data_IF_723416661767
#
_entry.id   IF_723416661767
#
_cell.length_a   1.000
_cell.length_b   1.000
_cell.length_c   1.000
_cell.angle_alpha   90.00
_cell.angle_beta   90.00
_cell.angle_gamma   90.00
#
_symmetry.space_group_name_H-M   'P 1'
#
loop_
_entity.id
_entity.type
_entity.pdbx_description
1 polymer ?
#
# COMPACT_ATOMS: atom_id res chain seq x y z
N UNK A 1 -18.79 -17.51 28.83
CA UNK A 1 -19.88 -18.23 29.49
C UNK A 1 -19.76 -19.48 29.75
N UNK A 2 -20.15 -20.57 30.40
CA UNK A 2 -20.06 -21.95 30.70
C UNK A 2 -21.05 -23.15 30.20
N UNK A 3 -20.58 -23.70 29.43
CA UNK A 3 -22.03 -24.48 28.85
C UNK A 3 -22.04 -25.85 29.53
N UNK A 4 -23.53 -26.59 29.53
CA UNK A 4 -24.02 -27.77 30.89
C UNK A 4 -22.96 -29.20 30.26
N UNK A 5 -22.43 -29.19 29.08
CA UNK A 5 -21.21 -29.77 29.13
C UNK A 5 -19.71 -29.67 29.44
N UNK A 6 -19.37 -28.23 30.67
CA UNK A 6 -18.48 -27.83 30.74
C UNK A 6 -17.68 -27.31 29.67
N UNK A 7 -18.29 -26.84 28.49
CA UNK A 7 -17.34 -26.34 27.30
C UNK A 7 -17.24 -24.55 27.78
N UNK A 8 -16.33 -23.75 27.50
CA UNK A 8 -16.36 -22.49 28.05
C UNK A 8 -16.21 -21.67 26.80
N UNK A 9 -17.08 -20.71 26.77
CA UNK A 9 -17.30 -19.31 25.47
C UNK A 9 -16.63 -18.39 26.32
N UNK A 10 -15.48 -17.76 25.72
CA UNK A 10 -14.82 -16.74 26.33
C UNK A 10 -14.45 -15.64 25.05
N UNK A 11 -14.55 -14.01 25.35
CA UNK A 11 -14.61 -13.20 24.36
C UNK A 11 -13.11 -12.29 25.03
N UNK A 12 -12.15 -12.04 23.82
CA UNK A 12 -11.45 -10.58 23.93
C UNK A 12 -10.76 -10.11 22.96
N UNK A 13 -10.57 -8.71 23.27
CA UNK A 13 -10.11 -7.85 22.58
C UNK A 13 -8.97 -8.05 21.71
N UNK A 14 -8.45 -8.25 21.16
CA UNK A 14 -7.43 -8.76 19.81
C UNK A 14 -6.40 -6.98 19.51
N UNK A 15 -6.56 -5.89 19.83
CA UNK A 15 -6.32 -4.89 20.79
C UNK A 15 -4.50 -5.04 21.25
N UNK A 16 -4.57 -5.66 22.25
CA UNK A 16 -3.99 -6.35 23.04
C UNK A 16 -2.94 -7.56 22.93
N UNK A 17 -2.60 -8.08 22.12
CA UNK A 17 -2.24 -9.91 22.12
C UNK A 17 -1.29 -10.37 22.83
N UNK A 18 -0.79 -10.01 24.20
CA UNK A 18 0.05 -10.73 24.98
C UNK A 18 -1.01 -10.83 25.66
N UNK A 19 -2.36 -10.08 26.24
CA UNK A 19 -3.14 -10.78 27.08
C UNK A 19 -3.89 -11.90 26.78
N UNK A 20 -3.42 -12.50 25.58
CA UNK A 20 -4.39 -13.78 25.09
C UNK A 20 -3.01 -14.70 25.17
N UNK A 21 -2.08 -14.44 25.16
CA UNK A 21 -0.88 -15.74 25.77
C UNK A 21 -0.91 -16.38 26.75
N UNK A 22 -0.88 -17.65 26.74
CA UNK A 22 -0.81 -19.26 27.79
C UNK A 22 -2.00 -19.36 27.70
N UNK A 23 -3.18 -18.88 26.92
CA UNK A 23 -4.27 -19.49 26.61
C UNK A 23 -4.75 -20.73 25.69
N UNK A 24 -5.33 -22.46 25.95
CA UNK A 24 -5.51 -22.94 25.64
C UNK A 24 -6.43 -23.65 24.86
N UNK A 25 -6.41 -23.17 23.87
CA UNK A 25 -8.08 -23.04 22.93
C UNK A 25 -8.20 -25.06 21.76
N UNK A 26 -9.09 -25.04 22.18
CA UNK A 26 -9.99 -25.87 21.24
C UNK A 26 -9.95 -25.56 20.11
N UNK A 27 -10.83 -24.20 20.17
CA UNK A 27 -11.42 -23.57 18.81
C UNK A 27 -11.35 -21.72 18.79
N UNK A 28 -11.04 -21.29 18.21
CA UNK A 28 -11.21 -19.62 17.99
C UNK A 28 -11.74 -19.41 16.81
N UNK A 29 -12.49 -18.36 16.85
CA UNK A 29 -13.07 -17.42 16.17
C UNK A 29 -12.36 -15.66 16.17
N UNK A 30 -11.83 -15.49 14.70
CA UNK A 30 -11.50 -14.52 14.70
C UNK A 30 -12.23 -13.29 13.81
N UNK A 31 -13.04 -12.37 14.66
CA UNK A 31 -13.56 -10.97 13.62
C UNK A 31 -12.83 -10.03 13.06
N UNK A 32 -13.29 -9.54 11.80
CA UNK A 32 -12.63 -8.48 11.49
C UNK A 32 -11.03 -8.46 11.72
N UNK A 33 -10.50 -9.88 10.95
CA UNK A 33 -9.31 -10.23 10.38
C UNK A 33 -8.01 -9.36 10.07
N UNK A 34 -8.58 -9.09 8.92
CA UNK A 34 -7.95 -8.12 8.38
C UNK A 34 -7.02 -6.45 8.57
N UNK A 35 -7.86 -6.23 10.07
CA UNK A 35 -7.63 -4.95 10.90
C UNK A 35 -6.80 -5.64 12.01
N UNK A 36 -6.87 -6.12 12.13
CA UNK A 36 -5.59 -6.82 13.58
C UNK A 36 -4.57 -7.11 12.88
N UNK A 37 -3.68 -6.67 13.98
CA UNK A 37 -1.84 -7.03 14.02
C UNK A 37 -1.90 -8.66 13.52
N UNK A 38 -1.17 -8.46 12.93
CA UNK A 38 -0.55 -9.81 12.31
C UNK A 38 -0.05 -10.64 13.47
N UNK A 39 0.71 -10.59 14.32
CA UNK A 39 0.81 -10.88 15.56
C UNK A 39 0.05 -12.09 16.39
N UNK A 40 -0.88 -11.48 16.50
CA UNK A 40 -2.29 -11.88 16.81
C UNK A 40 -2.65 -13.41 16.69
N UNK A 41 -2.70 -13.88 15.34
CA UNK A 41 -2.46 -14.94 14.52
C UNK A 41 -0.92 -15.71 14.65
N UNK A 42 -0.10 -15.17 14.20
CA UNK A 42 1.21 -16.01 14.05
C UNK A 42 2.14 -16.27 15.35
N UNK A 43 1.94 -15.04 16.34
CA UNK A 43 2.43 -15.36 17.50
C UNK A 43 2.08 -15.47 18.71
N UNK A 44 1.02 -15.72 18.53
CA UNK A 44 0.14 -15.93 19.97
C UNK A 44 -1.06 -16.99 19.91
N UNK A 45 -1.69 -17.07 19.12
CA UNK A 45 -2.84 -17.79 18.95
C UNK A 45 -2.92 -19.06 17.70
N UNK A 46 -1.91 -18.73 16.97
CA UNK A 46 -1.13 -20.10 15.74
C UNK A 46 -0.95 -21.06 17.27
N UNK A 47 0.10 -20.70 17.75
CA UNK A 47 1.01 -21.50 19.05
C UNK A 47 -0.03 -22.00 20.03
N UNK A 48 -1.24 -21.13 20.56
CA UNK A 48 -2.06 -22.00 21.44
C UNK A 48 -2.82 -22.64 21.12
N UNK A 49 -3.76 -22.84 19.70
CA UNK A 49 -4.09 -23.95 19.32
C UNK A 49 -3.24 -25.40 18.81
N UNK A 50 -2.09 -25.40 19.09
CA UNK A 50 -1.03 -26.63 18.71
C UNK A 50 -0.83 -27.65 19.64
N UNK A 51 -1.22 -27.28 20.92
CA UNK A 51 -1.34 -27.84 21.72
C UNK A 51 -2.86 -28.98 22.03
N UNK A 52 -3.30 -28.65 21.71
CA UNK A 52 -5.06 -28.79 21.44
C UNK A 52 -5.42 -29.50 20.19
N UNK A 53 -4.17 -29.11 18.76
CA UNK A 53 -4.63 -29.64 17.85
C UNK A 53 -5.83 -28.71 17.46
N UNK A 54 -6.06 -27.41 17.67
CA UNK A 54 -7.70 -26.88 17.74
C UNK A 54 -7.58 -26.46 16.70
N UNK A 55 -8.70 -25.89 16.24
CA UNK A 55 -9.42 -25.10 14.90
C UNK A 55 -9.53 -23.54 15.04
N UNK A 56 -9.36 -22.73 13.57
CA UNK A 56 -9.42 -21.81 13.71
C UNK A 56 -10.30 -20.94 12.53
N UNK A 57 -11.27 -20.47 13.27
CA UNK A 57 -12.32 -19.38 11.48
C UNK A 57 -11.98 -18.08 11.77
N UNK A 58 -11.66 -17.56 10.69
CA UNK A 58 -11.52 -16.07 10.34
C UNK A 58 -12.68 -15.68 9.44
N UNK A 59 -12.54 -14.21 9.88
CA UNK A 59 -14.30 -13.42 9.36
C UNK A 59 -13.89 -12.19 9.33
N UNK A 60 -13.91 -11.76 8.24
CA UNK A 60 -14.16 -10.08 8.10
C UNK A 60 -14.10 -9.76 6.55
N UNK A 61 -14.09 -8.81 6.70
CA UNK A 61 -14.29 -7.90 4.93
C UNK A 61 -13.29 -7.74 4.59
N UNK A 62 -12.86 -7.76 2.97
CA UNK A 62 -11.31 -7.34 2.53
C UNK A 62 -10.96 -5.99 2.77
N UNK A 63 -10.23 -6.36 2.65
CA UNK A 63 -8.95 -4.88 3.09
C UNK A 63 -8.37 -4.24 2.50
N UNK A 64 -7.92 -4.73 0.49
CA UNK A 64 -6.75 -4.75 0.05
C UNK A 64 -6.39 -5.65 0.02
N UNK A 65 -5.14 -6.09 -0.20
CA UNK A 65 -4.20 -6.99 -0.30
C UNK A 65 -2.97 -6.77 0.36
N UNK A 66 -2.40 -6.33 0.82
CA UNK A 66 -1.17 -6.14 2.20
C UNK A 66 -1.64 -6.52 3.13
N UNK A 67 -2.63 -7.18 3.78
CA UNK A 67 -2.65 -7.75 4.84
C UNK A 67 -3.05 -9.23 5.48
N UNK A 68 -2.46 -9.77 6.68
CA UNK A 68 -2.92 -11.40 6.94
C UNK A 68 -4.18 -11.88 6.71
N UNK A 69 -5.34 -11.33 6.48
CA UNK A 69 -6.41 -12.06 6.21
C UNK A 69 -6.39 -12.38 4.48
N UNK A 70 -5.95 -11.22 3.89
CA UNK A 70 -5.78 -11.64 2.33
C UNK A 70 -4.50 -12.85 2.55
N UNK A 71 -3.25 -12.79 2.95
CA UNK A 71 -2.85 -14.08 2.78
C UNK A 71 -3.76 -15.48 3.33
N UNK A 72 -3.95 -15.66 4.44
CA UNK A 72 -4.56 -16.27 4.60
C UNK A 72 -5.72 -16.91 4.08
N UNK A 73 -7.03 -16.24 3.41
CA UNK A 73 -7.70 -16.21 2.62
C UNK A 73 -7.19 -16.74 0.84
N UNK A 74 -5.90 -16.59 0.59
CA UNK A 74 -5.46 -16.76 -0.68
C UNK A 74 -4.41 -18.10 -0.31
N UNK A 75 -4.08 -18.37 0.35
CA UNK A 75 -3.19 -19.79 0.76
C UNK A 75 -4.51 -21.11 1.54
N UNK A 76 -5.82 -20.77 2.02
CA UNK A 76 -6.53 -21.76 2.03
C UNK A 76 -7.58 -21.47 0.57
N UNK A 77 -7.95 -20.89 -0.28
CA UNK A 77 -8.35 -20.90 -1.79
C UNK A 77 -7.21 -21.22 -2.53
N UNK A 78 -6.15 -21.32 -2.89
CA UNK A 78 -5.22 -21.63 -3.73
C UNK A 78 -4.16 -23.06 -3.35
N UNK A 79 -4.21 -23.30 -2.26
CA UNK A 79 -2.86 -23.43 -1.74
C UNK A 79 -3.21 -25.40 -1.48
N UNK A 80 -4.15 -25.49 -2.57
CA UNK A 80 -4.37 -26.90 -2.42
C UNK A 80 -4.49 -27.87 -1.12
N UNK A 81 -4.21 -27.04 0.16
CA UNK A 81 -4.39 -27.87 1.64
C UNK A 81 -5.83 -28.14 1.94
N UNK A 82 -6.31 -29.45 1.75
CA UNK A 82 -7.18 -29.88 2.17
C UNK A 82 -7.81 -29.86 4.05
N UNK A 83 -6.48 -28.98 4.59
CA UNK A 83 -7.08 -29.16 5.62
C UNK A 83 -7.37 -27.10 6.08
N UNK A 84 -7.51 -26.51 4.53
CA UNK A 84 -7.50 -25.16 4.68
C UNK A 84 -9.01 -25.17 4.04
N UNK A 85 -9.96 -24.17 4.13
CA UNK A 85 -11.13 -23.89 3.44
C UNK A 85 -11.56 -22.63 3.54
N UNK A 86 -11.94 -21.65 2.47
CA UNK A 86 -12.43 -20.44 2.46
C UNK A 86 -13.62 -20.55 1.20
N UNK A 87 -14.25 -19.35 1.60
CA UNK A 87 -15.55 -19.16 1.02
C UNK A 87 -15.79 -17.63 1.36
N UNK A 88 -16.66 -17.20 -0.21
CA UNK A 88 -16.62 -15.86 0.15
C UNK A 88 -17.70 -15.41 -0.62
N UNK A 89 -18.64 -14.73 0.14
CA UNK A 89 -20.48 -14.35 -0.16
C UNK A 89 -20.18 -13.00 -0.03
N UNK A 90 -21.11 -12.57 -1.31
CA UNK A 90 -21.50 -11.38 -1.54
C UNK A 90 -22.89 -11.05 -1.09
N UNK A 91 -23.23 -10.22 -1.52
CA UNK A 91 -24.77 -9.83 -1.09
C UNK A 91 -25.92 -10.18 -2.09
N UNK A 92 -25.27 -10.32 -3.13
CA UNK A 92 -25.91 -10.91 -4.24
C UNK A 92 -25.96 -12.28 -3.76
N UNK A 93 -24.91 -13.34 -3.54
CA UNK A 93 -24.95 -14.73 -2.44
C UNK A 93 -25.95 -14.99 -1.78
N UNK A 94 -25.88 -13.89 -0.82
CA UNK A 94 -26.68 -14.54 0.20
C UNK A 94 -28.04 -13.83 0.58
N UNK A 95 -28.10 -12.70 -0.28
CA UNK A 95 -29.90 -12.24 -0.24
C UNK A 95 -30.31 -11.57 1.26
N UNK A 96 -29.85 -11.47 1.89
CA UNK A 96 -29.73 -11.12 3.47
C UNK A 96 -29.99 -9.75 4.02
N UNK A 97 -29.63 -9.19 3.16
CA UNK A 97 -29.52 -7.37 2.70
C UNK A 97 -30.79 -7.08 1.86
N UNK A 98 -31.55 -5.97 1.64
CA UNK A 98 -33.33 -6.10 0.97
C UNK A 98 -32.21 -4.80 0.16
N UNK A 99 -32.58 -4.65 -1.37
CA UNK A 99 -32.46 -3.97 -2.07
C UNK A 99 -32.99 -2.63 -2.03
N UNK A 100 -33.90 -1.86 -1.11
CA UNK A 100 -33.94 -0.61 -0.14
C UNK A 100 -33.03 -0.02 0.49
N UNK A 101 -32.10 -1.24 1.39
CA UNK A 101 -30.79 -0.90 2.12
C UNK A 101 -29.69 -0.97 0.95
N UNK A 102 -29.70 -1.08 0.33
CA UNK A 102 -28.54 -1.89 -0.53
C UNK A 102 -28.39 -0.62 -1.20
N UNK A 103 -29.41 0.10 -1.69
CA UNK A 103 -29.86 1.41 -2.97
C UNK A 103 -29.21 2.89 -1.64
N UNK A 104 -29.83 2.12 -0.09
CA UNK A 104 -29.55 3.48 0.98
C UNK A 104 -27.81 3.35 0.35
N UNK A 105 -27.37 2.42 1.10
CA UNK A 105 -25.90 1.75 1.19
C UNK A 105 -24.62 2.65 0.32
N UNK A 106 -25.23 2.22 -1.52
CA UNK A 106 -24.89 3.42 -2.12
C UNK A 106 -24.96 4.39 -2.34
N UNK A 107 -25.93 5.10 -1.85
CA UNK A 107 -25.99 6.40 -1.64
C UNK A 107 -25.08 7.74 -0.35
N UNK A 108 -24.70 6.79 0.86
CA UNK A 108 -24.08 6.92 1.84
C UNK A 108 -22.52 6.84 1.55
N UNK A 109 -21.93 5.62 0.80
CA UNK A 109 -20.73 5.19 0.70
C UNK A 109 -20.12 5.20 -0.80
N UNK A 110 -18.49 5.78 -0.52
CA UNK A 110 -17.98 5.30 -1.84
C UNK A 110 -18.24 4.14 -2.46
N UNK A 111 -18.01 4.68 -3.51
CA UNK A 111 -17.69 3.03 -4.46
C UNK A 111 -17.16 1.88 -4.10
N UNK A 112 -15.71 2.19 -3.45
CA UNK A 112 -14.62 1.30 -2.96
C UNK A 112 -15.52 0.94 -1.97
N UNK A 113 -15.80 1.51 -0.85
CA UNK A 113 -16.41 1.58 0.13
C UNK A 113 -17.78 0.32 -0.23
N UNK A 114 -18.67 0.49 -0.77
CA UNK A 114 -19.38 -0.40 -1.10
C UNK A 114 -19.11 -1.78 -1.52
N UNK A 115 -17.49 -1.63 -2.90
CA UNK A 115 -17.40 -3.30 -3.37
C UNK A 115 -16.50 -4.02 -1.85
N UNK A 116 -16.01 -3.25 -1.13
CA UNK A 116 -15.13 -3.98 -0.44
C UNK A 116 -16.44 -4.47 0.84
N UNK A 117 -17.16 -3.74 1.09
CA UNK A 117 -18.41 -4.36 2.49
C UNK A 117 -19.06 -4.98 2.13
N UNK A 118 -20.10 -4.74 0.43
CA UNK A 118 -21.03 -5.56 0.22
C UNK A 118 -20.38 -7.03 -0.78
N UNK A 119 -19.87 -6.35 -1.74
CA UNK A 119 -19.20 -7.02 -3.03
C UNK A 119 -18.03 -8.36 -2.81
N UNK A 120 -17.27 -7.97 -1.73
CA UNK A 120 -16.57 -8.41 -0.97
C UNK A 120 -15.07 -8.34 -1.67
N UNK A 121 -14.98 -6.80 -2.28
CA UNK A 121 -13.95 -7.09 -3.67
C UNK A 121 -12.44 -6.67 -2.65
N UNK A 122 -10.93 -7.60 -3.31
CA UNK A 122 -10.16 -7.27 -2.43
C UNK A 122 -9.28 -6.39 -3.15
N UNK A 123 -10.02 -5.77 -4.38
CA UNK A 123 -8.63 -4.67 -4.64
C UNK A 123 -10.19 -3.71 -4.90
N UNK A 124 -11.22 -3.42 -4.40
CA UNK A 124 -11.61 -2.09 -4.17
C UNK A 124 -10.51 -1.39 -3.63
N UNK A 125 -10.02 -0.32 -4.51
CA UNK A 125 -9.43 1.02 -3.57
C UNK A 125 -9.96 0.88 -2.46
N UNK A 126 -8.20 1.03 -1.39
CA UNK A 126 -8.51 1.50 -0.13
C UNK A 126 -9.19 3.16 0.43
N UNK A 127 -10.02 2.91 0.55
CA UNK A 127 -10.27 4.51 0.64
C UNK A 127 -9.46 5.38 0.92
N UNK A 128 -9.26 6.42 0.07
CA UNK A 128 -8.00 7.34 0.47
C UNK A 128 -6.88 7.02 -0.52
N UNK A 129 -7.23 6.25 -1.29
CA UNK A 129 -6.12 5.77 -2.52
C UNK A 129 -6.68 7.19 -3.77
N UNK A 130 -6.03 8.11 -4.26
CA UNK A 130 -6.72 8.68 -5.30
C UNK A 130 -6.28 8.45 -6.44
N UNK A 131 -5.98 7.65 -6.87
CA UNK A 131 -4.74 6.66 -8.22
C UNK A 131 -5.54 5.47 -8.14
N UNK A 132 -5.94 4.81 -7.31
CA UNK A 132 -6.50 3.16 -7.56
C UNK A 132 -6.84 2.73 -9.05
N UNK A 133 -7.72 3.04 -9.08
CA UNK A 133 -8.69 3.09 -10.30
C UNK A 133 -7.67 3.19 -11.54
N UNK A 134 -6.86 4.52 -11.55
CA UNK A 134 -5.85 4.69 -12.71
C UNK A 134 -4.43 3.89 -12.82
N UNK A 135 -4.33 2.93 -11.54
CA UNK A 135 -3.08 2.19 -11.17
C UNK A 135 -3.72 1.10 -11.95
N UNK A 136 -5.22 0.25 -11.84
CA UNK A 136 -5.72 -0.54 -12.42
C UNK A 136 -6.34 -0.55 -14.14
N UNK A 137 -6.28 0.56 -13.95
CA UNK A 137 -6.77 1.05 -15.61
C UNK A 137 -5.15 0.83 -16.30
N UNK A 138 -3.89 1.31 -15.79
CA UNK A 138 -2.65 1.48 -16.30
C UNK A 138 -2.85 -0.16 -16.77
N UNK A 139 -2.55 -1.05 -15.45
CA UNK A 139 -2.63 -2.50 -15.69
C UNK A 139 -3.57 -3.22 -17.05
N UNK A 140 -4.98 -2.70 -17.21
CA UNK A 140 -5.86 -3.36 -18.24
C UNK A 140 -5.27 -2.58 -19.45
N UNK A 141 -5.11 -1.75 -19.47
CA UNK A 141 -4.38 -1.14 -20.74
C UNK A 141 -3.19 -1.42 -21.10
N UNK A 142 -1.97 -2.19 -20.57
CA UNK A 142 -0.72 -2.48 -20.99
C UNK A 142 0.47 -1.55 -20.63
N UNK A 143 -0.08 -0.82 -19.92
CA UNK A 143 1.10 0.76 -19.49
C UNK A 143 1.82 0.32 -18.12
N UNK A 144 1.34 -0.68 -17.48
CA UNK A 144 2.24 -1.45 -16.54
C UNK A 144 3.50 -2.87 -17.29
N UNK A 145 4.26 -2.45 -17.67
CA UNK A 145 5.55 -3.05 -18.17
C UNK A 145 6.72 -2.89 -18.63
N UNK A 146 8.17 -3.33 -19.40
CA UNK A 146 9.26 -3.24 -19.03
C UNK A 146 9.18 -1.53 -19.97
N UNK A 147 10.11 -0.90 -19.41
CA UNK A 147 10.42 0.45 -19.91
C UNK A 147 11.53 0.64 -19.79
N UNK A 148 12.71 0.10 -20.83
CA UNK A 148 13.69 0.48 -21.02
C UNK A 148 14.18 1.40 -21.16
N UNK A 149 15.32 2.34 -20.75
CA UNK A 149 16.08 3.29 -20.59
C UNK A 149 16.38 3.39 -22.11
N UNK A 150 16.22 4.97 -22.39
CA UNK A 150 16.40 5.38 -23.97
C UNK A 150 17.96 6.12 -23.40
N UNK A 151 18.86 5.55 -23.96
CA UNK A 151 20.15 6.54 -23.64
C UNK A 151 20.64 7.86 -24.43
N UNK A 152 19.62 8.15 -25.37
CA UNK A 152 19.15 9.32 -26.31
C UNK A 152 18.07 10.28 -25.68
N UNK A 153 17.45 10.07 -24.21
CA UNK A 153 16.93 11.30 -23.85
C UNK A 153 17.42 11.78 -22.53
N UNK A 154 17.50 12.72 -22.07
CA UNK A 154 17.70 12.73 -20.84
C UNK A 154 16.63 12.34 -19.43
N UNK A 155 16.70 12.05 -18.40
CA UNK A 155 16.32 11.25 -17.11
C UNK A 155 15.87 12.93 -16.32
N UNK A 156 14.64 13.32 -16.02
CA UNK A 156 14.40 14.17 -15.26
C UNK A 156 13.73 13.29 -14.21
N UNK A 157 14.17 13.86 -12.78
CA UNK A 157 13.63 13.24 -11.64
C UNK A 157 12.83 13.69 -10.54
N UNK A 158 11.45 12.97 -9.67
CA UNK A 158 11.50 13.75 -8.69
C UNK A 158 11.24 12.96 -7.60
N UNK A 159 11.20 13.99 -6.45
CA UNK A 159 11.84 13.90 -5.39
C UNK A 159 11.14 14.30 -4.05
N UNK A 160 10.49 13.15 -2.71
CA UNK A 160 10.06 13.53 -1.72
C UNK A 160 11.35 13.20 -1.13
N UNK A 161 11.40 14.02 0.02
CA UNK A 161 12.17 14.27 1.09
C UNK A 161 11.62 13.73 2.34
N UNK A 162 12.15 12.27 2.77
CA UNK A 162 11.72 12.35 4.25
C UNK A 162 12.85 12.41 5.17
N UNK A 163 12.90 12.95 6.25
CA UNK A 163 13.53 13.35 7.08
C UNK A 163 13.90 11.91 8.29
N UNK A 164 12.80 11.71 8.38
CA UNK A 164 12.35 10.74 9.36
C UNK A 164 11.53 9.36 9.02
N UNK A 165 11.10 9.35 7.85
CA UNK A 165 10.79 8.58 6.81
C UNK A 165 11.49 8.41 5.74
N UNK A 166 11.53 7.75 4.75
CA UNK A 166 12.37 7.29 3.25
C UNK A 166 12.15 8.56 2.65
N UNK A 167 13.72 9.01 1.89
CA UNK A 167 13.25 10.03 0.42
C UNK A 167 13.46 8.71 -0.63
N UNK A 168 12.15 9.22 -1.56
CA UNK A 168 12.00 8.28 -2.94
C UNK A 168 12.33 9.55 -3.92
N UNK A 169 12.54 8.46 -4.59
CA UNK A 169 13.19 9.75 -6.27
C UNK A 169 12.57 8.36 -7.30
N UNK A 170 11.60 9.26 -7.89
CA UNK A 170 11.25 9.13 -9.30
C UNK A 170 11.92 9.44 -10.09
N UNK A 171 12.10 8.34 -11.25
CA UNK A 171 13.09 8.69 -12.69
C UNK A 171 11.74 8.67 -13.81
N UNK A 172 12.15 9.48 -14.75
CA UNK A 172 10.94 9.96 -15.67
C UNK A 172 12.06 10.34 -17.26
N UNK A 173 11.55 9.43 -18.05
CA UNK A 173 11.93 9.88 -19.26
C UNK A 173 10.48 10.87 -20.05
N UNK A 174 10.38 11.74 -20.88
CA UNK A 174 9.69 12.58 -21.20
C UNK A 174 9.47 12.59 -22.87
N UNK A 175 8.79 11.52 -23.48
CA UNK A 175 9.19 11.28 -25.00
C UNK A 175 7.53 11.74 -25.68
N UNK A 176 7.78 12.22 -27.20
CA UNK A 176 6.40 12.42 -27.80
C UNK A 176 5.84 11.15 -27.65
N UNK A 177 5.53 10.35 -27.37
CA UNK A 177 4.47 9.28 -27.50
C UNK A 177 4.04 8.81 -26.41
N UNK A 178 4.59 9.89 -25.33
CA UNK A 178 4.25 9.70 -23.44
C UNK A 178 5.45 9.38 -22.81
N UNK A 179 5.09 9.51 -21.53
CA UNK A 179 6.01 9.57 -20.16
C UNK A 179 6.12 8.46 -19.91
N UNK A 180 7.87 7.95 -19.84
CA UNK A 180 8.05 6.41 -19.35
C UNK A 180 8.87 6.72 -17.66
N UNK A 181 7.94 5.82 -16.50
CA UNK A 181 8.57 6.01 -15.59
C UNK A 181 9.65 4.97 -15.52
N UNK A 182 10.90 5.04 -15.28
CA UNK A 182 11.96 4.31 -15.16
C UNK A 182 12.11 3.56 -14.58
N UNK A 183 11.44 4.23 -12.79
CA UNK A 183 11.17 3.34 -11.72
C UNK A 183 11.51 4.36 -10.51
N UNK A 184 11.12 3.41 -9.31
CA UNK A 184 11.59 4.66 -8.03
C UNK A 184 12.34 3.73 -6.80
N UNK A 185 13.07 4.63 -6.13
CA UNK A 185 14.49 4.24 -5.33
C UNK A 185 14.13 4.96 -4.10
N UNK A 186 13.82 4.49 -3.06
CA UNK A 186 13.69 4.62 -1.61
C UNK A 186 14.68 4.86 -1.05
N UNK A 187 15.19 5.55 0.12
CA UNK A 187 16.45 6.22 0.60
C UNK A 187 16.22 5.93 2.23
N UNK A 188 15.70 5.41 2.82
CA UNK A 188 15.80 5.09 4.37
C UNK A 188 17.23 5.16 5.30
N UNK A 189 16.75 6.70 6.32
CA UNK A 189 18.19 7.03 6.76
C UNK A 189 19.29 7.34 6.47
N UNK A 190 19.54 8.18 4.72
CA UNK A 190 20.39 8.33 4.24
C UNK A 190 20.25 9.58 3.98
N UNK A 191 21.60 10.44 3.93
CA UNK A 191 21.72 11.54 3.79
C UNK A 191 21.45 12.20 2.57
N UNK A 192 21.47 13.26 2.29
CA UNK A 192 21.13 13.83 0.51
C UNK A 192 21.81 13.77 -0.35
N UNK A 193 23.86 13.87 0.26
CA UNK A 193 24.93 13.98 -0.28
C UNK A 193 24.72 12.41 -0.64
N UNK A 194 24.60 11.56 0.05
CA UNK A 194 24.64 10.48 -0.26
C UNK A 194 23.93 10.06 -1.57
N UNK A 195 22.19 10.00 -1.27
CA UNK A 195 21.52 10.06 -2.07
C UNK A 195 22.16 10.42 -3.66
N UNK A 196 22.66 11.83 -3.42
CA UNK A 196 23.01 12.53 -5.18
C UNK A 196 24.27 11.61 -5.51
N UNK A 197 25.61 11.18 -4.42
CA UNK A 197 26.22 10.11 -5.19
C UNK A 197 25.79 8.90 -5.68
N UNK A 198 24.85 8.26 -5.02
CA UNK A 198 24.68 6.82 -5.48
C UNK A 198 23.72 7.24 -6.55
N UNK A 199 23.05 7.89 -7.10
CA UNK A 199 22.35 8.34 -8.02
C UNK A 199 23.03 8.50 -9.37
N UNK A 200 24.42 9.35 -9.16
CA UNK A 200 25.13 9.27 -10.31
C UNK A 200 25.79 8.07 -10.45
N UNK A 201 25.84 6.94 -10.07
CA UNK A 201 26.95 5.86 -10.21
C UNK A 201 25.76 4.06 -9.95
N UNK A 202 24.52 4.21 -9.18
CA UNK A 202 23.69 3.36 -9.86
C UNK A 202 22.92 2.96 -10.69
N UNK A 203 22.92 4.13 -11.88
CA UNK A 203 22.44 3.86 -13.18
C UNK A 203 22.57 4.67 -13.99
N UNK A 204 22.78 4.77 -15.25
CA UNK A 204 23.46 4.78 -16.32
C UNK A 204 22.91 6.14 -17.08
N UNK A 205 22.20 6.88 -16.05
CA UNK A 205 20.93 7.93 -16.56
C UNK A 205 21.93 9.14 -16.53
N UNK A 206 21.61 10.07 -18.21
CA UNK A 206 21.91 11.37 -18.37
C UNK A 206 20.95 11.77 -17.67
N UNK A 207 20.85 12.67 -16.41
CA UNK A 207 19.88 13.47 -15.76
C UNK A 207 20.14 15.37 -16.41
N UNK A 208 18.24 15.53 -16.54
CA UNK A 208 18.63 17.07 -16.70
C UNK A 208 18.07 17.87 -16.11
N UNK A 209 17.06 17.20 -14.86
CA UNK A 209 16.84 17.89 -14.11
C UNK A 209 15.98 17.07 -12.76
N UNK A 210 16.33 17.91 -11.89
CA UNK A 210 15.80 17.62 -10.01
C UNK A 210 15.05 18.25 -9.92
N UNK A 211 13.47 17.61 -9.92
CA UNK A 211 12.39 18.45 -9.28
C UNK A 211 12.14 18.08 -7.66
N UNK A 212 12.30 19.56 -6.73
CA UNK A 212 12.37 18.84 -5.55
C UNK A 212 11.38 19.60 -4.65
N UNK A 213 10.93 19.20 -3.47
CA UNK A 213 9.69 20.03 -2.61
C UNK A 213 10.03 21.16 -2.85
N UNK A 214 9.47 22.21 -1.22
CA UNK A 214 9.67 23.38 -1.43
C UNK A 214 10.17 23.45 0.39
N UNK A 215 10.73 22.47 0.93
CA UNK A 215 11.25 21.75 2.26
C UNK A 215 13.15 22.51 1.74
N UNK A 216 13.29 21.64 0.49
CA UNK A 216 14.33 21.81 0.23
C UNK A 216 15.03 23.60 0.84
N UNK A 217 14.27 24.60 1.05
CA UNK A 217 14.19 25.59 1.22
C UNK A 217 14.75 25.73 2.41
N UNK A 218 14.53 24.90 3.28
CA UNK A 218 14.63 25.11 4.97
C UNK A 218 16.16 24.82 5.15
N UNK A 219 16.58 25.83 5.96
CA UNK A 219 18.11 26.03 6.51
C UNK A 219 18.06 25.46 7.54
N UNK A 220 18.73 24.30 8.10
CA UNK A 220 19.76 23.63 8.85
C UNK A 220 20.11 24.60 10.43
N UNK A 221 19.34 24.11 11.11
CA UNK A 221 19.31 24.92 12.61
C UNK A 221 20.83 25.45 13.37
N UNK A 222 21.75 24.15 12.82
CA UNK A 222 23.15 24.06 13.29
C UNK A 222 24.17 24.77 12.50
N UNK A 223 24.08 24.56 10.81
CA UNK A 223 25.08 24.96 9.97
C UNK A 223 24.64 26.11 9.06
N UNK A 224 23.39 26.54 9.44
CA UNK A 224 22.55 28.02 8.99
C UNK A 224 22.54 27.80 7.09
N UNK A 225 22.70 26.63 6.63
CA UNK A 225 23.36 26.31 5.19
C UNK A 225 22.15 25.43 4.77
N UNK A 226 20.93 26.02 3.82
CA UNK A 226 19.47 25.28 3.17
C UNK A 226 20.44 23.99 2.23
N UNK A 227 19.08 22.97 2.64
CA UNK A 227 19.54 22.02 1.89
C UNK A 227 19.46 21.99 0.38
N UNK A 228 19.40 23.23 -0.36
CA UNK A 228 19.21 23.60 -2.01
C UNK A 228 20.81 23.57 -2.04
N UNK A 229 21.72 24.82 -1.19
CA UNK A 229 23.08 24.72 -1.18
C UNK A 229 23.85 23.54 -0.61
N UNK A 230 23.35 22.94 -0.09
CA UNK A 230 24.11 21.50 0.56
C UNK A 230 24.26 20.22 -0.75
N UNK A 231 23.04 20.76 -1.57
CA UNK A 231 23.03 19.93 -3.10
C UNK A 231 23.39 20.24 -4.48
N UNK A 232 23.81 21.68 -4.02
CA UNK A 232 24.54 22.14 -5.42
C UNK A 232 25.77 21.97 -5.30
N UNK A 233 26.43 22.22 -3.70
CA UNK A 233 28.23 22.29 -3.40
C UNK A 233 28.22 20.24 -4.26
N UNK A 234 27.48 19.57 -3.93
CA UNK A 234 27.51 18.30 -4.21
C UNK A 234 26.98 17.65 -5.78
N UNK A 235 27.11 18.81 -6.66
CA UNK A 235 26.70 19.09 -8.17
C UNK A 235 24.90 18.27 -8.19
N UNK A 236 24.07 18.59 -7.60
CA UNK A 236 23.00 18.37 -7.87
C UNK A 236 21.97 19.91 -7.80
N UNK A 237 21.76 20.16 -8.68
CA UNK A 237 20.69 21.27 -8.96
C UNK A 237 19.20 21.44 -8.88
N UNK A 238 18.82 21.46 -7.80
CA UNK A 238 17.06 21.20 -8.38
C UNK A 238 15.95 22.36 -8.68
N UNK A 239 15.14 22.21 -9.05
CA UNK A 239 13.89 23.13 -9.59
C UNK A 239 13.03 22.79 -8.50
N UNK A 240 12.53 23.73 -7.80
CA UNK A 240 11.18 24.32 -6.76
C UNK A 240 10.22 23.23 -7.85
N UNK A 241 9.15 22.44 -7.24
CA UNK A 241 8.04 22.23 -7.96
C UNK A 241 7.25 23.32 -7.87
N UNK A 242 6.04 23.46 -8.39
CA UNK A 242 5.14 24.53 -7.77
C UNK A 242 4.48 24.48 -6.73
N UNK A 243 4.24 25.23 -5.59
CA UNK A 243 2.89 24.88 -4.73
C UNK A 243 1.67 25.44 -5.15
N UNK A 244 0.97 24.17 -4.90
CA UNK A 244 -0.09 23.87 -5.50
C UNK A 244 -0.50 23.33 -4.38
N UNK A 245 -2.36 23.44 -4.15
CA UNK A 245 -3.05 23.19 -3.13
C UNK A 245 -2.90 21.29 -3.19
N UNK A 246 -3.07 20.57 -2.86
CA UNK A 246 -3.20 19.08 -2.56
C UNK A 246 -4.28 18.88 -3.65
N UNK A 247 -5.41 19.20 -4.05
CA UNK A 247 -6.49 18.97 -4.55
C UNK A 247 -6.13 19.07 -6.31
N UNK A 248 -5.25 20.41 -6.61
CA UNK A 248 -4.85 21.04 -7.64
C UNK A 248 -3.47 19.92 -7.93
N UNK A 249 -2.72 19.20 -7.20
CA UNK A 249 -1.81 18.54 -7.29
C UNK A 249 -2.74 16.80 -7.77
N UNK A 250 -3.36 16.68 -7.00
CA UNK A 250 -4.51 15.18 -7.10
C UNK A 250 -4.44 15.23 -8.69
N UNK A 251 -5.45 16.84 -8.89
CA UNK A 251 -6.01 16.56 -10.66
C UNK A 251 -5.08 16.44 -11.86
N UNK A 252 -4.16 17.27 -11.40
CA UNK A 252 -2.81 17.45 -12.27
C UNK A 252 -2.52 15.80 -12.38
N UNK A 253 -2.05 14.63 -11.60
CA UNK A 253 -1.57 13.44 -11.67
C UNK A 253 -2.80 12.81 -12.57
N UNK A 254 -3.84 13.14 -11.78
CA UNK A 254 -5.24 12.11 -12.78
C UNK A 254 -5.43 12.35 -13.95
N UNK A 255 -5.17 13.98 -14.25
CA UNK A 255 -4.68 14.01 -15.80
C UNK A 255 -3.62 13.79 -16.77
N UNK A 256 -2.43 13.70 -16.17
CA UNK A 256 -1.22 13.26 -16.80
C UNK A 256 -1.26 11.21 -16.74
N UNK A 257 -2.09 10.59 -15.77
CA UNK A 257 -1.76 9.25 -15.04
C UNK A 257 -2.25 8.20 -16.64
N UNK A 258 -3.13 8.52 -17.44
CA UNK A 258 -3.53 7.77 -18.59
C UNK A 258 -1.89 7.76 -19.51
N UNK A 259 -1.06 8.93 -19.88
CA UNK A 259 -0.15 8.74 -20.60
C UNK A 259 1.06 8.47 -20.04
N UNK A 260 0.92 7.85 -18.87
CA UNK A 260 2.29 7.17 -18.20
C UNK A 260 2.22 5.72 -17.99
N UNK A 261 3.30 5.44 -19.00
CA UNK A 261 3.76 3.94 -18.59
C UNK A 261 4.89 4.12 -17.11
N UNK A 262 4.91 2.42 -16.88
CA UNK A 262 5.52 2.31 -15.60
C UNK A 262 5.99 1.23 -16.10
N UNK A 263 7.46 1.21 -15.52
CA UNK A 263 8.29 -0.12 -15.45
C UNK A 263 7.44 -1.01 -14.21
N UNK A 264 7.48 -2.03 -14.86
CA UNK A 264 6.95 -3.11 -13.82
C UNK A 264 7.82 -3.91 -12.78
N UNK A 265 8.89 -3.66 -13.07
CA UNK A 265 9.76 -4.38 -11.69
C UNK A 265 10.57 -2.88 -10.92
N UNK A 266 10.80 -1.41 -11.29
CA UNK A 266 11.72 -1.06 -10.67
C UNK A 266 10.96 0.59 -10.33
#
# INVERSE_FOLDING_TARGET
AVFPNGAKLMLFGADNPDALRGLFLDTVALDEVAQMSPRVWSEVLRPALADRQGRAIFIGTPMGRVNQFFDLYRMADEGNDPTWWANMLTVDDTGVITDDELAAARREMSEGQYRQEFMCDWSATIEGSFYGDLIAEAERSGRIRDVPYDSAMPVVTSWDLGLRDATVVISWQIAPDGIRCLGARSYDNTSLPNIIAHLRTAQPYSYREHIGPHDLRVRELGSGISRIEIAQQHGCEFTIAPNWSVAEGINAVRMMMPRISFDKER
#
